data_IF_532078800808
#
_entry.id   IF_532078800808
#
_cell.length_a   1.000
_cell.length_b   1.000
_cell.length_c   1.000
_cell.angle_alpha   90.00
_cell.angle_beta   90.00
_cell.angle_gamma   90.00
#
_symmetry.space_group_name_H-M   'P 1'
#
loop_
_entity.id
_entity.type
_entity.pdbx_description
1 polymer ?
#
# COMPACT_ATOMS: atom_id res chain seq x y z
N UNK A 1 35.49 -3.66 -22.66
CA UNK A 1 35.88 -3.55 -21.16
C UNK A 1 33.88 -3.64 -21.19
N UNK A 2 33.11 -4.53 -20.25
CA UNK A 2 32.00 -4.34 -19.56
C UNK A 2 31.80 -3.21 -19.12
N UNK A 3 31.15 -2.46 -19.09
CA UNK A 3 30.08 -1.00 -18.66
C UNK A 3 29.57 -1.36 -17.35
N UNK A 4 30.14 -0.32 -16.13
CA UNK A 4 29.48 -0.89 -14.80
C UNK A 4 27.66 -0.79 -14.80
N UNK A 5 27.05 -1.33 -14.32
CA UNK A 5 25.89 -0.68 -14.12
C UNK A 5 25.68 -1.08 -13.17
N UNK A 6 24.11 0.22 -12.72
CA UNK A 6 23.79 0.32 -11.58
C UNK A 6 22.83 -0.05 -11.63
N UNK A 7 21.71 -1.50 -11.09
CA UNK A 7 20.37 -1.47 -11.20
C UNK A 7 19.46 -1.25 -10.23
N UNK A 8 18.51 -0.58 -10.90
CA UNK A 8 17.51 -0.16 -9.97
C UNK A 8 16.13 -1.59 -10.15
N UNK A 9 16.03 -2.02 -8.80
CA UNK A 9 15.31 -3.15 -8.71
C UNK A 9 13.71 -2.68 -7.87
N UNK A 10 12.94 -2.98 -8.41
CA UNK A 10 11.39 -2.14 -7.53
C UNK A 10 10.54 -3.02 -7.12
N UNK A 11 10.22 -3.63 -5.61
CA UNK A 11 10.04 -4.21 -5.39
C UNK A 11 7.75 -4.25 -5.02
N UNK A 12 7.78 -5.31 -4.46
CA UNK A 12 6.66 -5.41 -3.91
C UNK A 12 5.59 -5.02 -4.51
N UNK A 13 5.55 -5.10 -6.28
CA UNK A 13 4.45 -4.18 -7.24
C UNK A 13 4.04 -5.32 -8.09
N UNK A 14 2.63 -5.20 -8.44
CA UNK A 14 1.61 -6.20 -8.86
C UNK A 14 0.43 -6.76 -7.87
N UNK A 15 0.38 -7.89 -8.51
CA UNK A 15 -0.91 -8.30 -8.22
C UNK A 15 -0.95 -9.55 -7.73
N UNK A 16 0.30 -10.29 -7.75
CA UNK A 16 1.12 -11.75 -7.54
C UNK A 16 0.12 -12.11 -6.26
N UNK A 17 0.29 -11.40 -5.21
CA UNK A 17 -0.23 -11.27 -3.85
C UNK A 17 -1.90 -11.62 -3.40
N UNK A 18 -2.11 -11.48 -4.80
CA UNK A 18 -3.99 -11.29 -4.70
C UNK A 18 -4.59 -13.03 -4.99
N UNK A 19 -4.06 -13.47 -5.63
CA UNK A 19 -3.75 -14.83 -6.13
C UNK A 19 -3.18 -15.44 -4.74
N UNK A 20 -4.13 -16.60 -4.41
CA UNK A 20 -4.38 -17.28 -3.02
C UNK A 20 -3.27 -16.68 -2.07
N UNK A 21 -2.46 -17.76 -1.14
CA UNK A 21 -1.56 -16.79 0.02
C UNK A 21 -0.10 -16.71 -0.56
N UNK A 22 -0.21 -16.37 -1.97
CA UNK A 22 1.15 -16.13 -2.52
C UNK A 22 2.01 -15.67 -1.83
N UNK A 23 3.51 -15.59 -1.75
CA UNK A 23 4.67 -15.03 -1.05
C UNK A 23 5.34 -14.42 -2.01
N UNK A 24 5.52 -12.78 -2.70
CA UNK A 24 6.63 -12.66 -3.36
C UNK A 24 8.02 -12.90 -3.19
N UNK A 25 8.72 -13.20 -4.23
CA UNK A 25 10.04 -13.67 -4.07
C UNK A 25 11.08 -12.71 -3.53
N UNK A 26 10.85 -11.48 -3.82
CA UNK A 26 11.17 -10.20 -3.27
C UNK A 26 11.08 -9.83 -1.96
N UNK A 27 10.55 -10.87 -1.41
CA UNK A 27 11.03 -10.42 0.45
C UNK A 27 12.08 -11.42 0.41
N UNK A 28 12.95 -11.84 0.13
CA UNK A 28 13.90 -12.66 0.50
C UNK A 28 15.09 -11.22 0.56
N UNK A 29 15.24 -10.33 -0.91
CA UNK A 29 15.73 -9.50 -0.65
C UNK A 29 16.72 -8.92 0.90
N UNK A 30 15.34 -8.31 1.68
CA UNK A 30 15.54 -7.90 3.18
C UNK A 30 16.01 -8.73 4.41
N UNK A 31 16.35 -9.92 4.17
CA UNK A 31 16.64 -10.92 5.21
C UNK A 31 17.61 -11.62 4.83
N UNK A 32 18.55 -12.10 6.06
CA UNK A 32 19.38 -13.14 5.91
C UNK A 32 19.44 -14.46 5.95
N UNK A 33 19.79 -15.53 5.56
CA UNK A 33 19.64 -16.54 5.39
C UNK A 33 20.47 -17.67 6.70
N UNK A 34 20.34 -18.57 7.16
CA UNK A 34 20.66 -18.95 8.27
C UNK A 34 22.34 -19.13 8.43
N UNK A 35 23.11 -18.79 7.34
CA UNK A 35 24.11 -18.45 7.01
C UNK A 35 24.69 -17.24 7.22
N UNK A 36 23.90 -16.21 7.41
CA UNK A 36 24.38 -14.77 7.39
C UNK A 36 24.31 -13.94 6.24
N UNK A 37 23.47 -14.73 5.10
CA UNK A 37 23.99 -13.99 3.77
C UNK A 37 22.44 -13.82 3.37
N UNK A 38 22.58 -12.50 2.50
CA UNK A 38 21.18 -11.93 1.92
C UNK A 38 21.47 -12.62 0.07
N UNK A 39 20.09 -13.09 -0.06
CA UNK A 39 20.15 -13.52 -1.50
C UNK A 39 19.02 -12.66 -2.27
N UNK A 40 19.45 -12.45 -3.50
CA UNK A 40 18.89 -10.73 -4.47
C UNK A 40 17.98 -11.55 -5.16
N UNK A 41 17.13 -11.53 -5.22
CA UNK A 41 15.47 -11.85 -6.16
C UNK A 41 14.94 -10.56 -7.31
N UNK A 42 16.18 -10.08 -8.27
CA UNK A 42 15.76 -9.31 -9.58
C UNK A 42 14.20 -9.66 -10.51
N UNK A 43 13.40 -8.59 -10.11
CA UNK A 43 12.45 -8.81 -10.85
C UNK A 43 12.56 -8.55 -12.42
N UNK A 44 11.80 -9.16 -13.18
CA UNK A 44 10.37 -10.25 -12.74
C UNK A 44 10.56 -11.48 -12.27
N UNK A 45 11.77 -12.14 -12.88
CA UNK A 45 11.89 -13.53 -12.63
C UNK A 45 13.45 -14.12 -11.60
N UNK A 46 13.99 -13.29 -11.13
CA UNK A 46 14.81 -13.73 -10.16
C UNK A 46 16.47 -13.90 -11.34
N UNK A 47 16.39 -13.17 -12.26
CA UNK A 47 17.84 -13.40 -13.16
C UNK A 47 18.17 -11.99 -14.14
N UNK A 48 18.93 -11.94 -14.19
CA UNK A 48 20.28 -10.98 -14.44
C UNK A 48 20.19 -11.34 -16.04
N UNK A 49 20.30 -11.01 -17.00
CA UNK A 49 21.29 -11.53 -18.04
C UNK A 49 22.57 -11.74 -18.20
N UNK A 50 23.49 -12.54 -18.32
CA UNK A 50 25.27 -12.74 -18.56
C UNK A 50 25.89 -11.27 -19.11
N UNK A 51 25.40 -10.24 -19.99
CA UNK A 51 25.56 -9.28 -20.83
C UNK A 51 25.42 -8.20 -20.01
N UNK A 52 24.94 -8.06 -18.64
CA UNK A 52 24.61 -7.23 -17.54
C UNK A 52 26.37 -7.23 -17.01
N UNK A 53 26.57 -6.26 -16.60
CA UNK A 53 27.63 -6.19 -15.52
C UNK A 53 27.41 -4.94 -14.23
N UNK A 54 26.08 -5.77 -13.58
CA UNK A 54 25.63 -4.65 -12.44
C UNK A 54 26.67 -4.84 -11.16
N UNK A 55 26.74 -3.63 -10.54
CA UNK A 55 27.75 -3.87 -9.35
C UNK A 55 27.43 -3.30 -8.36
N UNK A 56 25.58 -2.48 -8.45
CA UNK A 56 24.92 -2.15 -7.01
C UNK A 56 23.67 -2.35 -7.35
N UNK A 57 22.63 -2.91 -6.71
CA UNK A 57 21.28 -2.59 -6.85
C UNK A 57 20.70 -1.29 -5.76
N UNK A 58 19.68 -0.89 -6.20
CA UNK A 58 18.53 -0.29 -5.59
C UNK A 58 17.59 -0.36 -5.60
N UNK A 59 17.23 -1.11 -4.25
CA UNK A 59 15.79 -1.16 -4.05
C UNK A 59 14.53 -0.03 -4.27
N UNK A 60 13.50 -0.32 -4.56
CA UNK A 60 12.80 0.85 -4.91
C UNK A 60 10.81 0.55 -4.85
N UNK A 61 10.66 1.81 -3.78
CA UNK A 61 9.00 1.12 -4.10
C UNK A 61 8.33 1.95 -4.94
N UNK A 62 7.33 2.16 -5.65
CA UNK A 62 6.21 3.45 -6.53
C UNK A 62 5.60 3.90 -5.88
N UNK A 63 5.88 4.89 -5.59
CA UNK A 63 4.94 6.12 -4.65
C UNK A 63 4.07 6.85 -6.00
N UNK A 64 4.69 7.29 -6.88
CA UNK A 64 3.58 8.15 -8.19
C UNK A 64 4.10 7.79 -9.49
N UNK A 65 3.01 7.03 -10.06
CA UNK A 65 3.38 6.67 -11.58
C UNK A 65 4.66 6.03 -11.93
N UNK A 66 4.96 6.31 -12.78
CA UNK A 66 6.27 5.16 -12.89
C UNK A 66 7.46 6.34 -13.17
N UNK A 67 7.71 7.86 -12.23
CA UNK A 67 8.43 8.59 -12.87
C UNK A 67 9.08 8.95 -11.07
N UNK A 68 7.72 8.12 -10.28
CA UNK A 68 8.47 9.10 -8.79
C UNK A 68 8.44 7.63 -7.87
N UNK A 69 10.01 7.03 -7.51
CA UNK A 69 10.03 5.89 -6.61
C UNK A 69 10.73 6.35 -4.78
N UNK A 70 10.48 5.56 -4.15
CA UNK A 70 11.15 5.78 -2.72
C UNK A 70 11.95 4.84 -2.91
N UNK A 71 13.31 5.15 -1.97
CA UNK A 71 14.73 3.88 -2.32
C UNK A 71 14.30 3.45 -1.01
N UNK A 72 14.59 1.67 -0.63
CA UNK A 72 14.25 0.87 0.34
C UNK A 72 15.61 0.22 0.82
N UNK A 73 16.01 0.20 -0.05
CA UNK A 73 17.84 -0.12 0.69
C UNK A 73 18.82 -0.24 -0.58
N UNK A 74 20.20 -0.17 -0.70
CA UNK A 74 21.26 -0.26 -1.53
C UNK A 74 21.74 -2.00 -1.13
N UNK A 75 22.11 -2.82 -2.14
CA UNK A 75 22.89 -3.86 -2.24
C UNK A 75 24.40 -3.71 -2.69
N UNK A 76 25.51 -3.49 -2.13
CA UNK A 76 26.71 -3.69 -2.60
C UNK A 76 27.64 -5.11 -2.73
N UNK A 77 28.48 -5.11 -3.49
CA UNK A 77 30.14 -6.63 -3.36
C UNK A 77 28.87 -7.49 -3.53
N UNK A 78 27.84 -7.89 -5.07
CA UNK A 78 27.67 -8.52 -5.17
C UNK A 78 28.56 -9.60 -6.22
N UNK A 79 27.83 -11.14 -5.74
CA UNK A 79 28.59 -12.20 -5.86
C UNK A 79 27.50 -12.59 -6.94
N UNK A 80 28.09 -13.38 -7.93
CA UNK A 80 27.07 -14.44 -8.71
C UNK A 80 26.60 -15.77 -7.78
N UNK A 81 25.49 -16.05 -7.50
CA UNK A 81 25.13 -17.38 -7.02
C UNK A 81 25.89 -18.57 -7.10
N UNK A 82 26.16 -19.49 -6.41
CA UNK A 82 27.33 -20.32 -6.37
C UNK A 82 26.38 -21.78 -5.50
N UNK A 83 25.38 -21.50 -5.08
CA UNK A 83 24.41 -22.27 -4.18
C UNK A 83 23.14 -22.70 -4.74
N UNK A 84 22.70 -24.16 -4.63
CA UNK A 84 21.40 -24.80 -5.25
C UNK A 84 20.30 -24.03 -4.02
N UNK A 85 19.14 -23.80 -4.92
CA UNK A 85 17.85 -22.91 -4.02
C UNK A 85 17.46 -23.68 -2.69
N UNK A 86 17.82 -24.97 -2.67
CA UNK A 86 17.12 -25.85 -1.34
C UNK A 86 18.38 -26.15 -0.78
N UNK A 87 19.70 -25.53 -0.69
CA UNK A 87 20.61 -25.23 0.84
C UNK A 87 20.44 -23.77 0.92
N UNK A 88 19.42 -23.17 0.92
CA UNK A 88 19.47 -21.77 1.20
C UNK A 88 18.02 -21.99 2.33
N UNK A 89 18.31 -22.15 3.78
CA UNK A 89 17.66 -21.80 4.70
C UNK A 89 17.19 -20.70 5.24
N UNK A 90 15.95 -20.22 6.03
CA UNK A 90 15.54 -19.29 6.91
C UNK A 90 15.11 -20.00 8.08
N UNK A 91 15.53 -19.94 9.36
CA UNK A 91 15.18 -20.23 10.33
C UNK A 91 15.00 -21.90 10.35
N UNK A 92 15.81 -22.80 9.96
CA UNK A 92 15.42 -23.83 9.08
C UNK A 92 14.72 -24.46 8.16
N UNK A 93 13.94 -23.68 7.91
CA UNK A 93 13.24 -23.89 6.95
C UNK A 93 13.90 -23.31 5.44
N UNK A 94 13.89 -24.68 4.27
CA UNK A 94 14.48 -24.77 3.10
C UNK A 94 13.17 -23.63 2.46
N UNK A 95 13.79 -22.67 1.90
CA UNK A 95 13.42 -21.77 1.21
C UNK A 95 12.28 -22.03 -0.08
N UNK A 96 12.40 -23.14 -0.70
CA UNK A 96 11.66 -24.24 -1.44
C UNK A 96 10.03 -24.82 -0.49
N UNK A 97 10.18 -24.81 0.38
CA UNK A 97 9.05 -24.79 1.63
C UNK A 97 8.22 -23.93 1.63
N UNK A 98 9.11 -22.52 1.53
CA UNK A 98 8.28 -21.29 1.78
C UNK A 98 7.63 -20.86 1.02
N UNK A 99 7.76 -21.19 -0.39
CA UNK A 99 7.08 -20.65 -1.86
C UNK A 99 6.48 -21.84 -2.13
N UNK A 100 6.19 -23.43 -1.26
CA UNK A 100 5.64 -24.27 -1.86
C UNK A 100 4.49 -23.96 -2.35
N UNK A 101 3.51 -22.81 -1.93
CA UNK A 101 1.72 -23.05 -2.17
C UNK A 101 1.41 -21.81 -3.16
N UNK A 102 2.68 -21.21 -3.34
CA UNK A 102 2.44 -20.16 -4.36
C UNK A 102 2.15 -20.67 -5.32
N UNK A 103 0.81 -19.72 -5.91
CA UNK A 103 -0.18 -20.09 -7.82
C UNK A 103 0.09 -19.04 -8.56
N UNK A 104 0.58 -19.10 -9.86
CA UNK A 104 0.38 -17.92 -11.06
C UNK A 104 -0.73 -19.09 -12.17
N UNK A 105 -1.69 -17.95 -12.11
CA UNK A 105 -2.66 -18.29 -13.57
C UNK A 105 -3.27 -19.51 -12.74
N UNK A 106 -3.53 -20.06 -11.98
CA UNK A 106 -4.57 -21.28 -11.81
C UNK A 106 -2.95 -22.15 -11.35
N UNK A 107 -1.66 -22.25 -11.32
CA UNK A 107 -0.73 -22.83 -11.93
C UNK A 107 0.36 -22.99 -10.76
N UNK A 108 0.63 -24.28 -9.73
CA UNK A 108 2.13 -23.95 -8.89
C UNK A 108 2.70 -23.58 -9.61
N UNK A 109 3.66 -22.95 -8.92
CA UNK A 109 4.56 -21.69 -8.81
C UNK A 109 5.60 -21.74 -7.77
N UNK A 110 6.03 -23.27 -7.56
CA UNK A 110 7.24 -23.00 -6.60
C UNK A 110 8.78 -23.17 -7.11
N UNK A 111 8.60 -22.21 -8.35
CA UNK A 111 10.36 -22.21 -8.78
C UNK A 111 11.01 -20.66 -7.91
N UNK A 112 11.83 -21.29 -7.46
CA UNK A 112 13.16 -20.38 -7.03
C UNK A 112 14.16 -19.51 -7.67
N UNK A 113 14.02 -18.55 -7.79
CA UNK A 113 15.05 -17.28 -8.62
C UNK A 113 15.65 -16.85 -7.65
N UNK A 114 17.05 -16.49 -7.59
CA UNK A 114 17.71 -15.31 -6.75
C UNK A 114 19.02 -15.42 -8.24
N UNK A 115 19.48 -14.13 -8.38
CA UNK A 115 20.81 -13.78 -9.15
C UNK A 115 22.03 -13.47 -8.53
N UNK A 116 21.94 -13.00 -7.29
CA UNK A 116 23.07 -12.65 -6.74
C UNK A 116 22.89 -13.30 -5.11
N UNK A 117 24.66 -13.14 -4.46
CA UNK A 117 24.55 -13.38 -3.09
C UNK A 117 25.31 -11.80 -2.97
N UNK A 118 24.77 -11.19 -1.55
CA UNK A 118 26.11 -10.02 -1.08
C UNK A 118 25.78 -10.04 0.31
N UNK A 119 26.73 -9.79 1.16
CA UNK A 119 27.38 -9.65 2.44
C UNK A 119 26.90 -7.64 2.84
N UNK A 120 26.07 -7.11 2.22
CA UNK A 120 26.15 -5.43 2.18
C UNK A 120 24.86 -5.19 1.79
N UNK A 121 23.94 -5.18 2.24
CA UNK A 121 22.32 -4.42 2.15
C UNK A 121 22.59 -3.63 3.40
N UNK A 122 22.40 -2.24 2.57
CA UNK A 122 22.31 -1.02 3.68
C UNK A 122 21.00 -0.49 3.46
N UNK A 123 20.04 -0.49 4.67
CA UNK A 123 19.09 0.54 4.20
C UNK A 123 19.68 2.21 4.66
N UNK A 124 18.04 2.92 4.36
CA UNK A 124 18.40 4.74 4.69
C UNK A 124 18.56 4.86 6.14
N UNK A 125 19.55 5.61 6.28
CA UNK A 125 19.42 6.07 8.14
C UNK A 125 17.69 6.27 9.00
N UNK A 126 18.02 5.69 9.80
CA UNK A 126 16.50 6.25 10.82
C UNK A 126 16.09 7.52 9.94
N UNK A 127 14.75 7.67 10.61
CA UNK A 127 14.40 9.81 9.59
C UNK A 127 14.84 9.76 8.26
N UNK A 128 15.67 8.54 7.49
CA UNK A 128 15.93 9.78 6.59
C UNK A 128 15.11 8.97 5.03
N UNK A 129 14.25 9.56 4.43
CA UNK A 129 13.31 9.30 3.46
C UNK A 129 13.75 9.71 2.39
N UNK A 130 14.47 8.72 0.99
CA UNK A 130 14.95 8.89 -0.14
C UNK A 130 14.00 8.86 -1.54
N UNK A 131 13.37 9.83 -2.40
CA UNK A 131 12.78 9.16 -3.54
C UNK A 131 13.43 9.94 -4.26
N UNK A 132 13.45 9.07 -5.39
CA UNK A 132 14.17 9.29 -6.88
C UNK A 132 13.17 9.90 -7.82
N UNK A 133 13.37 10.75 -8.58
CA UNK A 133 11.91 10.86 -9.65
C UNK A 133 12.63 11.55 -10.83
N UNK A 134 12.04 11.25 -11.96
CA UNK A 134 12.26 11.81 -13.14
C UNK A 134 11.53 13.22 -13.57
N UNK A 135 10.50 12.88 -12.78
CA UNK A 135 9.44 14.45 -13.03
C UNK A 135 9.64 15.79 -12.37
N UNK A 136 10.39 16.88 -12.70
CA UNK A 136 11.21 17.68 -12.14
C UNK A 136 9.97 18.79 -11.27
N UNK A 137 8.93 18.83 -11.69
CA UNK A 137 7.98 19.42 -11.00
C UNK A 137 6.89 18.72 -9.51
N UNK A 138 7.69 17.29 -9.43
CA UNK A 138 7.26 16.53 -8.48
C UNK A 138 7.85 17.28 -7.21
N UNK A 139 7.35 17.90 -6.26
CA UNK A 139 7.78 18.04 -4.60
C UNK A 139 7.34 17.49 -3.75
N UNK A 140 7.59 16.92 -2.82
CA UNK A 140 7.37 16.06 -1.53
C UNK A 140 6.82 16.66 -1.02
N UNK A 141 5.89 16.28 0.04
CA UNK A 141 4.88 16.84 1.30
C UNK A 141 5.75 17.44 2.01
N UNK A 142 7.04 17.13 2.38
CA UNK A 142 7.48 17.21 3.87
C UNK A 142 9.14 17.33 3.23
N UNK A 143 10.47 18.65 3.81
CA UNK A 143 11.08 19.11 3.82
C UNK A 143 12.34 18.15 4.07
N UNK A 144 12.32 17.28 5.07
CA UNK A 144 13.17 16.04 5.74
C UNK A 144 13.20 15.02 4.17
N UNK A 145 12.45 15.23 3.49
CA UNK A 145 12.57 13.84 1.97
C UNK A 145 13.67 14.62 1.34
N UNK A 146 14.93 13.66 1.47
CA UNK A 146 16.13 13.70 0.26
C UNK A 146 15.54 13.50 -0.79
N UNK A 147 14.81 14.46 -1.80
CA UNK A 147 14.60 14.25 -3.36
C UNK A 147 16.19 14.29 -3.92
N UNK A 148 16.13 12.99 -4.78
CA UNK A 148 17.25 12.97 -5.75
C UNK A 148 16.22 13.20 -7.57
N UNK A 149 16.78 14.12 -8.00
CA UNK A 149 16.18 13.70 -9.46
C UNK A 149 16.87 13.36 -9.95
N UNK A 150 16.50 12.43 -10.84
CA UNK A 150 17.35 11.59 -12.38
C UNK A 150 17.11 12.51 -13.68
N UNK A 151 17.98 12.78 -14.12
CA UNK A 151 17.95 13.09 -15.62
C UNK A 151 18.43 12.20 -16.11
N UNK A 152 17.01 11.48 -16.54
CA UNK A 152 17.25 9.92 -17.30
C UNK A 152 16.66 9.99 -18.35
N UNK A 153 17.56 9.51 -20.24
CA UNK A 153 16.83 9.61 -20.91
C UNK A 153 15.58 9.00 -21.00
N UNK A 154 15.27 8.52 -19.96
CA UNK A 154 13.65 7.39 -20.19
C UNK A 154 12.81 8.51 -19.42
N UNK A 155 11.91 7.78 -20.11
CA UNK A 155 10.51 8.55 -19.23
C UNK A 155 9.72 7.46 -18.40
N UNK A 156 10.43 6.74 -17.99
CA UNK A 156 9.82 5.74 -16.67
C UNK A 156 11.01 5.84 -16.12
N UNK A 157 11.32 5.48 -15.06
CA UNK A 157 12.04 4.80 -13.43
C UNK A 157 11.50 3.25 -13.67
N UNK A 158 9.81 2.72 -13.17
CA UNK A 158 9.78 1.59 -13.41
C UNK A 158 9.04 1.33 -15.12
N UNK A 159 9.63 0.39 -15.01
CA UNK A 159 8.85 -0.06 -16.50
C UNK A 159 7.85 -1.24 -16.56
N UNK A 160 7.38 -2.17 -16.94
CA UNK A 160 6.75 -3.59 -16.82
C UNK A 160 7.54 -4.58 -16.14
N UNK A 161 9.21 -4.33 -16.18
CA UNK A 161 9.58 -5.63 -15.51
C UNK A 161 10.11 -5.20 -14.34
N UNK A 162 10.06 -4.03 -13.82
CA UNK A 162 10.12 -3.42 -12.39
C UNK A 162 11.74 -3.28 -12.29
N UNK A 163 12.28 -3.86 -12.91
CA UNK A 163 13.58 -3.10 -12.91
C UNK A 163 14.46 -2.56 -14.17
N UNK A 164 15.60 -1.59 -14.05
CA UNK A 164 16.17 -0.53 -14.85
C UNK A 164 18.30 -0.86 -14.78
N UNK A 165 18.16 -0.79 -15.67
CA UNK A 165 20.06 -0.74 -15.62
C UNK A 165 20.36 1.09 -16.41
N UNK A 166 21.21 1.10 -15.22
CA UNK A 166 21.95 3.05 -16.23
C UNK A 166 23.19 2.41 -15.66
N UNK A 167 23.91 3.10 -16.88
CA UNK A 167 25.40 2.79 -17.36
C UNK A 167 25.80 4.52 -17.93
N UNK A 168 26.99 4.63 -17.63
CA UNK A 168 27.69 5.77 -18.40
C UNK A 168 27.67 5.89 -19.35
N UNK A 169 27.41 4.50 -20.52
CA UNK A 169 27.04 4.67 -22.03
C UNK A 169 25.95 5.08 -22.43
N UNK A 170 24.40 4.62 -21.96
CA UNK A 170 23.51 4.47 -21.84
C UNK A 170 22.27 6.00 -21.16
N UNK A 171 23.07 6.29 -20.26
CA UNK A 171 22.26 7.07 -19.07
C UNK A 171 23.13 8.00 -18.70
N UNK A 172 24.22 8.86 -18.91
CA UNK A 172 25.14 9.50 -18.21
C UNK A 172 24.61 10.10 -16.92
N UNK A 173 24.26 11.44 -17.47
CA UNK A 173 23.46 12.03 -16.40
C UNK A 173 22.89 11.15 -15.06
N UNK A 174 21.80 10.24 -15.34
CA UNK A 174 21.67 9.78 -14.19
C UNK A 174 22.03 8.62 -13.60
N UNK A 175 23.22 8.03 -13.91
CA UNK A 175 24.31 7.27 -13.61
C UNK A 175 25.03 8.12 -12.47
N UNK A 176 25.66 9.04 -13.15
CA UNK A 176 26.27 10.13 -11.61
C UNK A 176 25.40 10.41 -10.94
N UNK A 177 24.12 10.88 -11.16
CA UNK A 177 23.03 10.36 -9.80
C UNK A 177 23.00 9.53 -9.15
N UNK A 178 22.96 8.59 -9.25
CA UNK A 178 22.96 7.22 -8.69
C UNK A 178 24.11 7.21 -8.20
N UNK A 179 25.12 6.87 -8.67
CA UNK A 179 26.15 6.82 -7.76
C UNK A 179 26.76 8.01 -7.04
N UNK A 180 26.47 9.33 -6.91
CA UNK A 180 26.35 10.03 -6.04
C UNK A 180 25.30 9.89 -4.69
N UNK A 181 24.52 9.01 -5.17
CA UNK A 181 23.47 8.35 -3.79
C UNK A 181 23.87 7.52 -3.08
N UNK A 182 24.88 6.11 -4.11
CA UNK A 182 25.31 4.90 -3.47
C UNK A 182 26.36 5.96 -2.57
N UNK A 183 27.22 6.88 -3.14
CA UNK A 183 28.39 6.84 -2.10
C UNK A 183 28.08 7.89 -1.11
N UNK A 184 27.02 8.52 -0.91
CA UNK A 184 26.66 9.55 0.28
C UNK A 184 26.37 8.45 1.52
N UNK A 185 27.58 8.59 2.34
CA UNK A 185 27.51 7.66 3.58
C UNK A 185 26.37 8.67 4.53
N UNK A 186 26.07 9.73 4.66
CA UNK A 186 25.15 10.58 5.33
C UNK A 186 23.77 9.64 5.17
N UNK A 187 23.64 9.17 4.21
CA UNK A 187 21.98 8.61 4.03
C UNK A 187 21.81 7.12 4.40
N UNK A 188 23.30 6.31 4.60
CA UNK A 188 23.20 5.28 4.77
C UNK A 188 23.32 4.55 6.34
N UNK A 189 22.62 3.68 6.72
CA UNK A 189 23.17 3.25 8.25
C UNK A 189 24.43 2.68 7.68
N UNK A 190 25.40 2.51 8.93
CA UNK A 190 26.96 2.25 8.93
C UNK A 190 26.74 0.77 8.28
N UNK A 191 26.37 -0.29 9.44
CA UNK A 191 25.81 -1.38 8.72
C UNK A 191 24.89 -2.32 8.30
N UNK A 192 25.32 -3.09 7.77
CA UNK A 192 23.95 -4.05 7.65
C UNK A 192 23.02 -4.56 8.41
N UNK A 193 22.05 -3.85 8.61
CA UNK A 193 21.07 -3.92 9.66
C UNK A 193 19.62 -5.28 8.99
N UNK A 194 20.11 -6.10 8.24
CA UNK A 194 19.27 -6.90 7.87
C UNK A 194 19.36 -7.77 8.93
N UNK A 195 18.30 -8.74 8.95
CA UNK A 195 18.16 -9.35 10.50
C UNK A 195 18.08 -11.15 9.68
N UNK A 196 18.71 -11.58 10.80
CA UNK A 196 18.65 -13.71 10.47
C UNK A 196 17.06 -13.23 10.91
N UNK A 197 15.98 -13.97 10.08
CA UNK A 197 15.04 -14.50 10.65
C UNK A 197 14.77 -15.55 11.94
N UNK A 198 14.60 -15.20 13.21
CA UNK A 198 14.56 -16.49 13.96
C UNK A 198 12.80 -16.70 14.01
N UNK A 199 12.64 -17.68 14.12
CA UNK A 199 11.54 -18.42 14.56
C UNK A 199 10.95 -18.12 16.33
N UNK A 200 10.09 -17.04 16.30
CA UNK A 200 9.71 -16.55 17.45
C UNK A 200 8.38 -17.35 17.75
N UNK A 201 8.25 -18.07 18.95
CA UNK A 201 6.75 -18.78 19.22
C UNK A 201 5.79 -17.62 19.68
N UNK A 202 6.52 -16.46 20.07
CA UNK A 202 5.20 -15.04 20.42
C UNK A 202 4.70 -14.61 19.19
N UNK A 203 5.36 -14.91 17.52
CA UNK A 203 4.44 -14.42 16.78
C UNK A 203 3.65 -15.58 16.30
N UNK A 204 3.53 -16.52 17.25
CA UNK A 204 2.57 -17.94 16.58
C UNK A 204 0.97 -17.16 16.97
N UNK A 205 0.90 -16.16 17.42
CA UNK A 205 -0.26 -15.45 18.02
C UNK A 205 -1.44 -14.63 17.62
N UNK A 206 -0.60 -13.67 16.46
CA UNK A 206 -1.58 -12.72 15.65
C UNK A 206 -2.14 -13.54 14.26
N UNK A 207 -3.00 -13.65 14.86
CA UNK A 207 -3.69 -14.91 14.28
C UNK A 207 -4.69 -13.98 13.06
N UNK A 208 -4.51 -14.65 12.13
CA UNK A 208 -5.23 -14.15 10.35
C UNK A 208 -6.89 -13.14 11.43
N UNK A 209 -6.95 -12.04 10.74
CA UNK A 209 -8.14 -11.51 11.55
C UNK A 209 -9.17 -11.96 10.08
N UNK A 210 -10.50 -12.23 10.37
CA UNK A 210 -11.96 -12.54 9.55
C UNK A 210 -11.47 -12.06 8.36
N UNK A 211 -11.15 -10.88 8.11
CA UNK A 211 -11.04 -10.52 6.95
C UNK A 211 -10.47 -10.88 6.29
N UNK A 212 -8.78 -11.16 6.56
CA UNK A 212 -7.82 -12.14 5.73
C UNK A 212 -8.28 -13.38 5.49
N UNK A 213 -8.73 -14.26 6.65
CA UNK A 213 -9.78 -15.68 6.77
C UNK A 213 -10.45 -15.17 5.43
N UNK A 214 -11.85 -14.03 5.17
CA UNK A 214 -12.69 -14.55 3.96
C UNK A 214 -12.15 -13.90 2.88
N UNK A 215 -10.86 -13.36 2.54
CA UNK A 215 -10.45 -12.40 1.85
C UNK A 215 -11.15 -11.20 0.95
N UNK A 216 -11.55 -10.82 1.87
CA UNK A 216 -12.01 -9.30 2.27
C UNK A 216 -11.44 -8.03 2.28
N UNK A 217 -10.36 -8.05 2.54
CA UNK A 217 -9.22 -6.69 3.25
C UNK A 217 -9.53 -5.89 2.03
N UNK A 218 -9.84 -5.27 0.56
CA UNK A 218 -9.89 -4.55 -0.06
C UNK A 218 -11.19 -4.36 -0.78
N UNK A 219 -11.86 -4.74 0.04
CA UNK A 219 -13.65 -5.26 -0.29
C UNK A 219 -14.30 -4.21 -0.28
N UNK A 220 -14.44 -3.16 -0.72
CA UNK A 220 -15.27 -1.69 -0.80
C UNK A 220 -16.20 -2.16 0.34
N UNK A 221 -17.13 -2.95 -0.43
CA UNK A 221 -18.45 -3.23 0.28
C UNK A 221 -18.86 -3.73 1.53
N UNK A 222 -17.85 -4.59 1.86
CA UNK A 222 -17.28 -5.18 3.00
C UNK A 222 -16.88 -3.85 4.36
N UNK A 223 -15.94 -2.89 4.03
CA UNK A 223 -15.57 -2.14 4.25
C UNK A 223 -16.55 -1.42 5.15
N UNK A 224 -17.42 -0.18 3.98
CA UNK A 224 -18.92 0.41 4.29
C UNK A 224 -19.78 -0.35 5.49
N UNK A 225 -19.72 -2.05 5.05
CA UNK A 225 -20.30 -2.95 6.55
C UNK A 225 -19.90 -2.51 7.47
N UNK A 226 -18.84 -2.94 7.74
CA UNK A 226 -17.88 -2.74 9.08
C UNK A 226 -18.37 -1.43 9.29
N UNK A 227 -18.13 -0.26 8.73
CA UNK A 227 -18.33 1.12 9.15
C UNK A 227 -19.51 1.42 9.75
N UNK A 228 -21.02 0.86 8.82
CA UNK A 228 -22.03 1.11 9.04
C UNK A 228 -22.49 0.70 10.03
N UNK A 229 -21.79 -0.85 10.46
CA UNK A 229 -21.87 -1.46 12.59
C UNK A 229 -21.69 -0.64 13.19
N UNK A 230 -20.03 -0.11 13.19
CA UNK A 230 -19.80 0.46 14.18
C UNK A 230 -19.95 1.79 14.46
N UNK A 231 -20.61 2.58 13.63
CA UNK A 231 -21.12 3.44 13.56
C UNK A 231 -22.49 3.68 14.61
N UNK A 232 -23.17 2.33 13.80
CA UNK A 232 -24.41 1.94 15.03
C UNK A 232 -24.13 1.49 15.89
N UNK A 233 -23.11 0.70 16.32
CA UNK A 233 -22.62 -0.35 17.57
C UNK A 233 -22.58 0.85 18.68
N UNK A 234 -22.52 1.97 18.45
CA UNK A 234 -21.97 2.92 18.91
C UNK A 234 -22.31 4.15 18.95
N UNK A 235 -23.88 4.67 18.58
CA UNK A 235 -24.10 6.25 18.28
C UNK A 235 -23.84 7.06 19.27
N UNK A 236 -23.17 7.19 20.08
CA UNK A 236 -22.91 8.75 20.67
C UNK A 236 -21.21 8.54 20.61
N UNK A 237 -20.04 7.96 20.07
CA UNK A 237 -19.09 7.46 19.39
C UNK A 237 -19.11 8.19 18.12
N UNK A 238 -20.15 7.48 17.13
CA UNK A 238 -20.64 7.60 15.82
C UNK A 238 -20.44 9.92 15.49
N UNK A 239 -21.62 10.21 16.97
CA UNK A 239 -21.57 11.92 17.14
C UNK A 239 -20.47 12.25 17.23
N UNK A 240 -19.64 11.96 18.20
CA UNK A 240 -18.41 12.45 18.43
C UNK A 240 -17.44 12.38 16.89
N UNK A 241 -17.63 11.18 16.22
CA UNK A 241 -17.25 11.16 14.63
C UNK A 241 -17.30 12.31 13.72
N UNK A 242 -18.26 12.43 13.62
CA UNK A 242 -19.08 13.44 12.72
C UNK A 242 -18.57 14.81 13.14
N UNK A 243 -18.83 15.31 13.89
CA UNK A 243 -18.04 16.43 14.86
C UNK A 243 -16.80 16.32 14.54
N UNK A 244 -15.95 15.26 14.70
CA UNK A 244 -14.64 15.39 14.94
C UNK A 244 -13.77 15.37 13.76
N UNK A 245 -14.22 14.41 12.74
CA UNK A 245 -14.32 14.09 11.32
C UNK A 245 -15.20 14.60 10.47
N UNK A 246 -16.10 14.59 10.36
CA UNK A 246 -16.62 15.51 9.26
C UNK A 246 -17.06 16.83 9.52
N UNK A 247 -16.73 17.43 10.25
CA UNK A 247 -16.76 18.84 10.85
C UNK A 247 -18.10 19.71 11.20
N UNK A 248 -19.27 18.67 11.62
CA UNK A 248 -20.77 18.75 11.96
C UNK A 248 -21.22 18.83 12.95
N UNK A 249 -21.38 19.54 13.83
CA UNK A 249 -21.30 19.81 15.12
C UNK A 249 -23.50 19.27 15.56
N UNK A 250 -23.98 19.12 14.75
CA UNK A 250 -25.45 19.36 14.92
C UNK A 250 -26.03 18.00 14.55
N UNK A 251 -25.26 16.73 14.50
CA UNK A 251 -26.39 15.30 14.45
C UNK A 251 -26.74 14.78 15.66
N UNK A 252 -28.28 15.03 15.33
CA UNK A 252 -28.98 14.55 16.91
C UNK A 252 -28.83 13.28 17.15
N UNK A 253 -29.25 13.35 18.44
CA UNK A 253 -29.14 11.94 18.99
C UNK A 253 -30.37 10.54 18.24
N UNK A 254 -31.05 10.84 17.09
CA UNK A 254 -31.61 9.95 16.40
C UNK A 254 -31.49 9.98 15.17
N UNK A 255 -30.79 9.11 14.44
CA UNK A 255 -30.83 9.14 13.01
C UNK A 255 -30.76 7.95 12.47
N UNK A 256 -30.60 7.63 10.95
CA UNK A 256 -30.57 6.04 10.37
C UNK A 256 -29.41 6.45 9.70
N UNK A 257 -29.03 5.01 9.45
CA UNK A 257 -27.19 4.42 8.85
C UNK A 257 -28.23 3.52 7.78
N UNK A 258 -28.43 3.99 6.38
CA UNK A 258 -29.05 3.50 5.44
C UNK A 258 -28.02 2.41 4.26
N UNK A 259 -27.60 1.80 4.28
CA UNK A 259 -27.01 1.13 3.39
C UNK A 259 -27.82 0.85 1.88
N UNK A 260 -26.61 1.25 0.59
CA UNK A 260 -27.49 0.47 -0.66
C UNK A 260 -28.56 1.00 -1.31
N UNK A 261 -29.21 1.02 -0.53
CA UNK A 261 -30.83 1.21 -0.46
C UNK A 261 -31.50 2.68 -0.81
N UNK A 262 -30.58 3.43 -0.65
CA UNK A 262 -30.94 4.68 -1.20
C UNK A 262 -29.87 4.95 -2.44
N UNK A 263 -30.88 4.65 -3.78
CA UNK A 263 -29.64 4.92 -4.63
C UNK A 263 -28.64 4.53 -5.16
N UNK A 264 -28.28 3.44 -4.22
CA UNK A 264 -26.36 2.44 -4.07
C UNK A 264 -25.81 3.64 -3.58
N UNK A 265 -25.80 4.39 -2.64
CA UNK A 265 -25.23 5.42 -1.86
C UNK A 265 -24.74 3.93 -1.05
N UNK A 266 -23.20 4.30 -0.78
CA UNK A 266 -22.49 3.35 0.40
C UNK A 266 -22.99 3.62 1.50
N UNK A 267 -22.91 4.70 2.06
CA UNK A 267 -23.79 5.04 3.57
C UNK A 267 -24.25 6.11 3.18
N UNK A 268 -25.39 6.34 3.66
CA UNK A 268 -26.71 7.11 3.70
C UNK A 268 -26.73 7.50 5.06
N UNK A 269 -26.54 8.59 5.83
CA UNK A 269 -26.81 8.88 7.26
C UNK A 269 -27.65 9.99 7.29
N UNK A 270 -29.03 9.77 8.35
CA UNK A 270 -29.76 11.09 8.18
C UNK A 270 -30.51 11.03 9.66
N UNK A 271 -30.51 12.54 9.89
CA UNK A 271 -31.42 12.64 11.19
C UNK A 271 -33.01 13.74 10.82
N UNK A 272 -33.40 14.28 11.56
CA UNK A 272 -34.21 15.54 10.92
C UNK A 272 -33.69 16.94 10.21
N UNK A 273 -32.49 17.03 10.66
CA UNK A 273 -31.82 18.15 9.96
C UNK A 273 -30.83 17.77 9.12
N UNK A 274 -30.22 17.08 8.68
CA UNK A 274 -29.42 16.69 8.27
C UNK A 274 -29.37 15.33 7.34
N UNK A 275 -28.37 15.27 6.15
CA UNK A 275 -28.38 14.06 5.03
C UNK A 275 -26.46 14.21 4.75
N UNK A 276 -25.66 12.91 4.92
CA UNK A 276 -24.80 12.64 5.15
C UNK A 276 -24.81 11.66 3.98
N UNK A 277 -24.51 11.73 2.79
CA UNK A 277 -23.98 11.00 1.49
C UNK A 277 -22.29 11.08 1.57
N UNK A 278 -22.21 9.20 1.82
CA UNK A 278 -20.43 9.11 1.99
C UNK A 278 -20.76 7.88 0.69
N UNK A 279 -19.78 7.72 0.00
CA UNK A 279 -18.98 7.46 -0.96
C UNK A 279 -17.87 6.55 -0.20
N UNK A 280 -17.32 5.06 -0.56
CA UNK A 280 -16.37 4.76 -0.14
C UNK A 280 -15.36 4.18 -1.23
N UNK A 281 -14.24 4.46 -1.38
CA UNK A 281 -13.25 3.77 -2.14
C UNK A 281 -12.11 3.24 -1.68
N UNK A 282 -11.47 2.00 -1.88
CA UNK A 282 -10.35 1.24 -1.54
C UNK A 282 -9.44 0.99 -2.93
N UNK A 283 -9.87 0.75 -3.74
CA UNK A 283 -9.23 0.95 -5.02
C UNK A 283 -9.72 1.06 -6.29
N UNK A 284 -10.81 0.98 -6.24
CA UNK A 284 -11.24 1.90 -8.04
C UNK A 284 -11.47 3.21 -7.61
N UNK A 285 -11.62 3.91 -8.66
CA UNK A 285 -11.87 5.04 -9.08
C UNK A 285 -13.45 5.38 -8.80
N UNK A 286 -13.73 6.74 -9.15
CA UNK A 286 -14.99 7.06 -9.03
C UNK A 286 -15.58 6.52 -10.21
N UNK A 287 -16.96 5.82 -10.33
CA UNK A 287 -17.63 5.20 -11.68
C UNK A 287 -18.14 5.75 -12.08
N UNK A 288 -18.30 5.81 -13.62
CA UNK A 288 -19.44 6.28 -14.53
C UNK A 288 -19.13 7.65 -15.30
N UNK A 289 -17.61 7.26 -15.22
CA UNK A 289 -17.29 9.40 -15.79
C UNK A 289 -17.42 9.11 -17.04
N UNK A 290 -18.61 10.18 -17.45
CA UNK A 290 -19.00 10.77 -19.09
C UNK A 290 -18.06 11.98 -19.58
N UNK A 291 -17.65 12.36 -21.02
CA UNK A 291 -16.85 12.85 -21.22
C UNK A 291 -17.05 15.01 -20.86
N UNK A 292 -18.50 14.81 -20.16
CA UNK A 292 -18.46 15.93 -19.63
C UNK A 292 -18.36 16.38 -17.95
N UNK A 293 -17.66 15.36 -17.43
CA UNK A 293 -17.43 15.36 -16.41
C UNK A 293 -18.45 14.72 -15.53
N UNK A 294 -20.02 14.50 -16.19
CA UNK A 294 -20.70 13.73 -14.99
C UNK A 294 -19.95 12.08 -14.61
N UNK A 295 -20.36 12.11 -13.10
CA UNK A 295 -20.14 10.60 -12.81
C UNK A 295 -21.11 9.95 -11.80
N UNK A 296 -20.95 9.02 -10.87
CA UNK A 296 -21.56 8.46 -10.12
C UNK A 296 -22.05 9.67 -9.04
N UNK A 297 -21.20 10.32 -8.22
CA UNK A 297 -20.76 11.49 -7.42
C UNK A 297 -22.33 12.31 -8.11
N UNK A 298 -22.38 12.60 -9.33
CA UNK A 298 -23.59 13.59 -9.78
C UNK A 298 -24.78 12.77 -9.08
N UNK A 299 -24.65 11.70 -9.68
CA UNK A 299 -26.04 10.98 -9.57
C UNK A 299 -26.67 10.91 -8.01
N UNK A 300 -25.61 10.64 -6.90
CA UNK A 300 -25.78 10.84 -5.61
C UNK A 300 -26.59 12.17 -5.40
N UNK A 301 -25.63 13.11 -5.61
CA UNK A 301 -26.10 14.75 -5.84
C UNK A 301 -27.32 15.04 -5.77
N UNK A 302 -27.90 14.75 -7.48
CA UNK A 302 -29.33 14.62 -8.11
C UNK A 302 -30.17 13.94 -7.27
N UNK A 303 -29.87 13.01 -6.86
CA UNK A 303 -30.98 12.11 -5.86
C UNK A 303 -31.25 12.78 -4.25
N UNK A 304 -30.17 13.11 -3.86
CA UNK A 304 -30.35 13.90 -2.80
C UNK A 304 -30.94 14.96 -2.73
N UNK A 305 -30.84 15.89 -3.58
CA UNK A 305 -31.08 17.14 -3.91
C UNK A 305 -32.29 17.27 -3.93
N UNK A 306 -33.33 16.69 -5.07
CA UNK A 306 -34.09 15.49 -5.33
C UNK A 306 -35.54 15.79 -3.92
N UNK A 307 -34.59 14.79 -3.14
CA UNK A 307 -35.43 14.58 -1.62
C UNK A 307 -35.59 15.64 -0.68
N UNK A 308 -34.67 16.28 -0.97
CA UNK A 308 -34.37 17.63 0.50
C UNK A 308 -35.30 18.38 -0.58
N UNK A 309 -35.49 18.84 -1.55
CA UNK A 309 -36.09 20.17 -2.40
C UNK A 309 -37.79 19.70 -2.38
N UNK A 310 -37.74 18.39 -2.15
CA UNK A 310 -39.30 17.87 -2.13
C UNK A 310 -40.03 18.21 -1.38
N UNK A 311 -41.42 19.03 -1.05
CA UNK A 311 -42.15 19.14 0.27
C UNK A 311 -42.99 17.91 0.64
N UNK A 312 -42.97 16.57 -0.25
CA UNK A 312 -43.90 15.46 0.02
C UNK A 312 -42.93 14.38 0.63
N UNK A 313 -41.08 14.62 0.27
CA UNK A 313 -40.53 13.61 0.99
C UNK A 313 -39.60 14.04 2.47
N UNK A 314 -39.91 12.66 3.52
CA UNK A 314 -39.31 12.88 4.51
C UNK A 314 -38.24 13.26 4.62
N UNK A 315 -37.09 13.68 3.75
CA UNK A 315 -35.68 14.37 3.64
C UNK A 315 -36.21 16.03 3.12
N UNK A 316 -37.49 16.48 3.16
CA UNK A 316 -37.75 17.87 2.92
C UNK A 316 -37.01 18.78 3.96
N UNK A 317 -36.19 19.77 2.76
CA UNK A 317 -35.63 20.73 4.18
C UNK A 317 -34.40 20.55 4.74
N UNK A 318 -33.94 19.25 4.80
CA UNK A 318 -32.19 18.78 5.18
C UNK A 318 -31.14 19.65 4.42
N UNK A 319 -30.04 19.68 5.50
CA UNK A 319 -28.99 20.13 4.89
C UNK A 319 -27.85 18.68 4.31
N UNK A 320 -27.51 18.57 3.19
CA UNK A 320 -27.02 17.65 2.45
C UNK A 320 -25.09 17.95 2.69
N UNK A 321 -24.64 16.89 3.47
CA UNK A 321 -23.07 16.98 3.13
C UNK A 321 -22.57 15.44 2.57
N UNK A 322 -21.28 16.05 1.60
CA UNK A 322 -20.94 14.85 0.73
C UNK A 322 -19.85 14.30 1.28
N UNK A 323 -19.52 13.41 0.98
CA UNK A 323 -17.80 13.00 1.82
C UNK A 323 -17.13 11.63 0.59
N UNK A 324 -16.31 11.07 0.71
CA UNK A 324 -15.56 10.42 0.40
C UNK A 324 -14.73 9.81 0.85
N UNK A 325 -14.90 8.80 1.22
CA UNK A 325 -13.77 7.59 2.42
C UNK A 325 -12.90 7.03 1.43
N UNK A 326 -11.65 7.48 1.53
CA UNK A 326 -10.30 6.60 0.86
C UNK A 326 -9.54 6.32 1.26
N UNK A 327 -8.19 4.92 1.24
CA UNK A 327 -7.24 4.97 1.27
C UNK A 327 -6.07 5.91 1.44
N UNK A 328 -4.83 6.02 1.88
CA UNK A 328 -4.04 7.16 1.75
C UNK A 328 -3.38 6.82 0.62
N UNK A 329 -3.30 6.11 -0.13
CA UNK A 329 -3.03 5.62 -1.78
C UNK A 329 -3.74 5.98 -2.83
N UNK A 330 -5.28 6.08 -2.05
CA UNK A 330 -5.97 6.30 -3.27
C UNK A 330 -6.39 7.72 -3.40
N UNK A 331 -5.68 8.06 -4.38
CA UNK A 331 -5.70 10.02 -4.79
C UNK A 331 -6.85 10.15 -5.78
N UNK A 332 -8.12 10.51 -5.21
CA UNK A 332 -9.29 10.88 -6.25
C UNK A 332 -9.67 12.49 -5.80
N UNK A 333 -9.20 12.63 -7.22
CA UNK A 333 -8.83 14.03 -8.05
C UNK A 333 -10.41 14.94 -8.02
N UNK A 334 -11.14 15.25 -7.21
CA UNK A 334 -12.68 15.22 -7.51
C UNK A 334 -12.53 16.90 -8.50
N UNK A 335 -11.74 17.61 -9.10
CA UNK A 335 -11.88 18.51 -9.85
C UNK A 335 -12.03 18.44 -11.16
N UNK A 336 -12.22 16.73 -11.39
CA UNK A 336 -12.12 16.54 -12.88
C UNK A 336 -13.66 16.23 -13.10
N UNK A 337 -14.89 16.22 -11.91
CA UNK A 337 -15.83 15.76 -11.79
C UNK A 337 -16.68 17.47 -12.25
N UNK A 338 -17.90 17.47 -12.57
CA UNK A 338 -18.78 18.59 -12.80
C UNK A 338 -19.34 18.31 -11.57
N UNK A 339 -19.65 18.61 -10.54
CA UNK A 339 -20.24 18.46 -9.33
C UNK A 339 -20.54 19.73 -8.96
N UNK A 340 -21.82 19.94 -8.45
CA UNK A 340 -22.65 21.16 -8.06
C UNK A 340 -22.47 21.78 -6.56
N UNK A 341 -22.45 20.58 -5.69
CA UNK A 341 -21.63 20.75 -4.44
C UNK A 341 -20.30 20.25 -3.96
N UNK A 342 -19.25 20.23 -3.65
CA UNK A 342 -18.29 19.42 -3.49
C UNK A 342 -17.59 18.63 -2.60
N UNK A 343 -17.64 17.49 -2.74
CA UNK A 343 -17.12 16.65 -1.79
C UNK A 343 -15.89 16.80 -1.01
N UNK A 344 -16.45 16.21 0.50
CA UNK A 344 -15.02 16.34 1.35
C UNK A 344 -14.28 15.02 1.38
N UNK A 345 -12.79 14.88 0.93
CA UNK A 345 -12.04 13.78 1.11
C UNK A 345 -11.54 13.34 2.36
N UNK A 346 -12.20 11.89 3.24
CA UNK A 346 -11.56 11.77 4.39
C UNK A 346 -10.71 10.40 4.16
N UNK A 347 -9.04 10.30 4.68
CA UNK A 347 -8.87 9.23 4.48
C UNK A 347 -9.03 8.46 5.73
N UNK A 348 -8.30 6.89 5.28
CA UNK A 348 -8.45 6.10 5.90
C UNK A 348 -7.78 5.82 7.41
N UNK A 349 -6.64 6.59 7.15
CA UNK A 349 -5.95 7.51 8.71
C UNK A 349 -6.50 8.51 9.42
N UNK A 350 -7.50 8.74 8.81
CA UNK A 350 -8.08 9.85 9.84
C UNK A 350 -9.28 9.14 10.67
N UNK A 351 -10.27 8.09 9.73
CA UNK A 351 -11.08 7.15 10.60
C UNK A 351 -10.27 5.91 11.78
N UNK A 352 -9.18 5.88 11.00
CA UNK A 352 -8.44 4.83 11.76
C UNK A 352 -7.81 5.42 13.23
N UNK A 353 -7.12 6.64 13.47
CA UNK A 353 -6.85 7.58 14.45
C UNK A 353 -7.97 7.91 14.98
N UNK A 354 -9.23 8.12 14.76
CA UNK A 354 -10.39 7.97 15.18
C UNK A 354 -11.11 7.05 16.06
N UNK A 355 -10.99 5.79 15.43
CA UNK A 355 -11.63 4.59 16.58
C UNK A 355 -10.08 4.24 17.04
N UNK A 356 -9.24 4.49 16.86
CA UNK A 356 -7.48 3.90 17.37
C UNK A 356 -7.82 4.90 18.88
N UNK A 357 -7.90 6.13 19.23
CA UNK A 357 -8.64 6.99 20.06
C UNK A 357 -9.62 6.79 20.99
N UNK A 358 -10.47 6.53 20.72
CA UNK A 358 -11.97 5.66 20.89
C UNK A 358 -11.87 4.44 21.42
N UNK A 359 -10.74 3.71 21.26
CA UNK A 359 -10.78 1.93 20.79
C UNK A 359 -11.59 1.14 22.46
N UNK A 360 -11.34 1.94 23.43
CA UNK A 360 -12.10 1.51 24.16
C UNK A 360 -13.83 1.38 24.76
N UNK A 361 -14.32 2.03 23.77
CA UNK A 361 -15.61 1.77 23.55
C UNK A 361 -16.14 0.90 22.46
N UNK A 362 -15.41 0.22 22.29
CA UNK A 362 -15.69 -0.90 21.49
C UNK A 362 -14.49 -2.40 21.83
N UNK A 363 -14.49 -2.48 23.20
CA UNK A 363 -13.60 -3.30 23.15
C UNK A 363 -14.57 -5.04 24.01
N UNK A 364 -15.28 -4.36 23.60
CA UNK A 364 -16.63 -5.78 24.25
C UNK A 364 -16.68 -6.48 22.37
N UNK A 365 -16.62 -5.83 21.66
CA UNK A 365 -16.86 -6.79 20.81
C UNK A 365 -15.55 -7.27 19.90
N UNK A 366 -16.00 -8.38 19.98
CA UNK A 366 -14.83 -9.48 19.56
C UNK A 366 -14.18 -9.71 18.47
N UNK A 367 -15.00 -8.47 17.51
CA UNK A 367 -13.97 -8.03 16.18
C UNK A 367 -13.59 -7.09 16.01
N UNK A 368 -13.35 -6.03 17.11
CA UNK A 368 -13.36 -4.76 16.59
C UNK A 368 -12.02 -4.45 16.20
N UNK A 369 -10.91 -5.24 16.55
CA UNK A 369 -9.56 -5.57 16.90
C UNK A 369 -8.87 -5.89 15.50
N UNK A 370 -9.85 -6.61 14.38
CA UNK A 370 -9.69 -6.87 13.44
C UNK A 370 -10.13 -6.29 12.07
N UNK A 371 -11.30 -5.46 12.56
CA UNK A 371 -11.35 -4.33 11.75
C UNK A 371 -10.70 -2.87 12.14
N UNK A 372 -10.49 -2.86 12.87
CA UNK A 372 -9.38 -2.13 13.62
C UNK A 372 -7.84 -2.27 12.60
N UNK A 373 -7.38 -3.22 12.57
CA UNK A 373 -6.27 -3.88 12.02
C UNK A 373 -6.65 -3.84 10.20
N UNK A 374 -8.02 -3.84 9.52
CA UNK A 374 -8.08 -3.93 8.73
C UNK A 374 -7.84 -2.46 8.32
N UNK A 375 -8.52 -1.59 9.02
CA UNK A 375 -8.03 0.30 8.54
C UNK A 375 -6.59 0.75 8.46
N UNK A 376 -5.83 0.21 9.41
CA UNK A 376 -5.12 -0.11 9.46
C UNK A 376 -3.82 0.00 8.09
N UNK A 377 -4.01 -0.99 7.48
CA UNK A 377 -3.75 -1.42 6.46
C UNK A 377 -3.39 -0.82 5.13
N UNK A 378 -5.03 -0.08 5.38
CA UNK A 378 -5.39 1.26 4.30
C UNK A 378 -4.65 2.35 4.51
N UNK A 379 -4.03 2.44 5.81
CA UNK A 379 -3.23 4.15 5.74
C UNK A 379 -1.81 4.15 5.26
N UNK A 380 -1.20 2.97 5.03
CA UNK A 380 0.37 2.77 4.49
C UNK A 380 0.11 2.39 2.72
N UNK A 381 1.27 2.77 1.89
CA UNK A 381 1.21 2.85 0.57
C UNK A 381 0.68 1.23 0.71
N UNK A 382 0.53 0.91 -0.65
CA UNK A 382 0.14 -0.37 -1.49
C UNK A 382 1.65 -1.14 -1.10
N UNK A 383 2.43 -0.75 -1.57
CA UNK A 383 3.83 -1.58 -1.57
C UNK A 383 4.33 -1.57 -0.09
N UNK A 384 3.94 -1.23 1.11
CA UNK A 384 3.97 -1.26 2.04
C UNK A 384 3.28 -2.27 3.01
N UNK A 385 2.10 -2.25 2.30
CA UNK A 385 0.88 -3.61 3.02
C UNK A 385 1.72 -4.44 2.26
N UNK A 386 1.73 -4.67 0.67
CA UNK A 386 2.52 -6.21 -0.11
C UNK A 386 3.69 -6.01 0.79
N UNK A 387 4.52 -5.04 1.35
CA UNK A 387 6.02 -5.99 2.21
C UNK A 387 5.09 -6.45 3.00
N UNK A 388 4.77 -5.70 4.25
CA UNK A 388 3.85 -6.33 5.30
C UNK A 388 3.08 -7.83 5.39
N UNK A 389 2.62 -8.34 4.02
CA UNK A 389 1.66 -8.87 3.69
C UNK A 389 2.88 -10.13 3.62
N UNK A 390 3.95 -9.85 2.54
CA UNK A 390 5.13 -11.01 1.61
C UNK A 390 5.45 -11.34 3.57
N UNK A 391 6.24 -10.53 4.32
CA UNK A 391 6.68 -10.74 6.12
C UNK A 391 5.45 -11.64 6.37
N UNK A 392 4.67 -11.33 6.78
CA UNK A 392 3.72 -12.10 7.41
C UNK A 392 3.63 -13.88 7.03
N UNK A 393 3.29 -13.42 5.80
CA UNK A 393 3.01 -15.10 5.34
C UNK A 393 4.34 -15.88 5.28
N UNK A 394 5.66 -15.35 4.79
CA UNK A 394 6.68 -15.69 4.78
C UNK A 394 6.99 -16.05 6.53
N UNK A 395 6.93 -15.45 7.36
CA UNK A 395 6.89 -15.78 8.92
C UNK A 395 5.95 -16.69 9.85
N UNK A 396 4.96 -17.15 8.45
CA UNK A 396 3.93 -17.73 9.05
C UNK A 396 4.67 -18.88 8.62
N UNK A 397 5.30 -19.45 7.14
CA UNK A 397 5.54 -20.51 6.46
C UNK A 397 6.50 -21.15 7.54
N UNK A 398 7.55 -20.32 7.87
CA UNK A 398 8.91 -20.89 8.52
C UNK A 398 8.60 -21.21 10.10
N UNK A 399 7.64 -20.75 10.50
CA UNK A 399 7.08 -20.96 12.07
C UNK A 399 6.25 -22.23 12.44
N UNK A 400 5.83 -23.07 10.48
CA UNK A 400 4.82 -23.82 10.54
C UNK A 400 5.53 -25.37 10.51
N UNK A 401 7.25 -25.35 10.31
CA UNK A 401 7.77 -26.56 9.89
C UNK A 401 8.05 -26.67 11.67
#
# INVERSE_FOLDING_TARGET
MRNDEILINQLFAGSYLNEGANIGHEVINLFKDDNGQNYLYITPGGKVDSSHSVKSVIFVRNIEGKTTVEVIAKAEKLYPIDVAPNDVKYADTPISNVFSDNIYHGKSDSSIFFTYRTDKIRLPRKNTRILLTINDEFKPNDDTIRLIRLHSNSKAISNQSGRKYYSAQDDYNAYIELQNLLNNDDYWEEDDTTEKLITDESMRGAGLTFLEIIRKENDELTFSNLLAYYFQYNKAIFRKFVREILGVDDLRPRFDIIRESNNNIDLWIEDDNNVFVIENKIKSGINGIKDDGYSQLNKYQEYTEKRISNPDDDAYGKISHYYIFTPNYNHIDTSKYNLAKSYTIITYKDIYDFFRKNAANFLEDKYFSDFLKGLKNHTVSISELNFSIMRARFLEKINRT
#
